data_IF_375037670600
#
_entry.id   IF_375037670600
#
_cell.length_a   1.000
_cell.length_b   1.000
_cell.length_c   1.000
_cell.angle_alpha   90.00
_cell.angle_beta   90.00
_cell.angle_gamma   90.00
#
_symmetry.space_group_name_H-M   'P 1'
#
loop_
_entity.id
_entity.type
_entity.pdbx_description
1 polymer ?
#
# COMPACT_ATOMS: atom_id res chain seq x y z
N UNK A 1 15.26 -14.69 20.38
CA UNK A 1 15.42 -13.39 19.16
C UNK A 1 14.90 -13.93 17.73
N UNK A 2 14.50 -12.96 16.71
CA UNK A 2 14.39 -13.72 15.31
C UNK A 2 15.95 -13.58 14.64
N UNK A 3 16.49 -12.50 15.38
CA UNK A 3 18.08 -12.26 14.18
C UNK A 3 19.01 -11.93 15.39
N UNK A 4 19.51 -12.66 16.60
CA UNK A 4 20.10 -12.93 17.39
C UNK A 4 21.35 -12.41 17.29
N UNK A 5 22.18 -12.76 15.96
CA UNK A 5 23.58 -12.52 15.52
C UNK A 5 23.86 -11.18 14.61
N UNK A 6 23.18 -10.59 14.24
CA UNK A 6 22.38 -9.60 13.53
C UNK A 6 22.27 -8.18 14.40
N UNK A 7 23.34 -7.46 13.95
CA UNK A 7 23.48 -5.62 14.34
C UNK A 7 22.25 -4.86 13.71
N UNK A 8 22.21 -5.46 12.21
CA UNK A 8 21.12 -4.65 11.06
C UNK A 8 20.40 -5.39 10.06
N UNK A 9 19.96 -5.54 10.03
CA UNK A 9 18.76 -6.24 8.56
C UNK A 9 18.79 -5.76 7.74
N UNK A 10 18.12 -5.68 6.36
CA UNK A 10 17.52 -5.54 5.41
C UNK A 10 15.65 -6.03 5.47
N UNK A 11 14.92 -4.64 5.17
CA UNK A 11 13.42 -4.96 4.96
C UNK A 11 13.25 -4.57 3.77
N UNK A 12 12.26 -4.98 2.91
CA UNK A 12 11.70 -4.88 1.74
C UNK A 12 10.14 -5.25 1.65
N UNK A 13 9.37 -4.33 1.91
CA UNK A 13 7.89 -4.06 1.25
C UNK A 13 8.25 -4.45 -0.21
N UNK A 14 6.69 -5.27 -0.32
CA UNK A 14 6.59 -5.48 -2.03
C UNK A 14 4.68 -5.07 -2.01
N UNK A 15 4.06 -4.30 -3.00
CA UNK A 15 2.73 -4.51 -3.13
C UNK A 15 2.50 -5.82 -4.36
N UNK A 16 2.20 -6.73 -4.36
CA UNK A 16 2.25 -7.86 -5.22
C UNK A 16 1.15 -7.95 -6.36
N UNK A 17 0.17 -7.28 -5.95
CA UNK A 17 -1.94 -7.69 -6.30
C UNK A 17 -2.75 -7.23 -5.40
N UNK A 18 -3.58 -7.27 -5.84
CA UNK A 18 -5.34 -6.40 -5.17
C UNK A 18 -5.34 -7.18 -3.96
N UNK A 19 -4.84 -8.57 -4.10
CA UNK A 19 -4.92 -9.80 -2.75
C UNK A 19 -4.12 -10.90 -2.65
N UNK A 20 -4.01 -11.27 -1.87
CA UNK A 20 -3.39 -12.46 -0.86
C UNK A 20 -3.88 -13.04 -1.16
N UNK A 21 -4.31 -14.85 -1.69
CA UNK A 21 -4.56 -15.72 -0.94
C UNK A 21 -4.32 -16.70 0.01
N UNK A 22 -4.19 -16.60 1.08
CA UNK A 22 -3.29 -17.49 2.11
C UNK A 22 -4.30 -18.01 2.61
N UNK A 23 -5.19 -19.06 2.42
CA UNK A 23 -5.79 -20.16 2.36
C UNK A 23 -4.92 -21.31 2.18
N UNK A 24 -4.02 -21.17 1.54
CA UNK A 24 -3.01 -22.20 1.30
C UNK A 24 -1.78 -22.75 2.04
N UNK A 25 -1.43 -21.64 2.74
CA UNK A 25 -1.07 -21.72 3.77
C UNK A 25 -1.06 -22.26 4.86
N UNK A 26 -2.40 -23.00 5.24
CA UNK A 26 -2.45 -23.70 6.32
C UNK A 26 -1.35 -25.21 6.54
N UNK A 27 -0.47 -25.38 5.78
CA UNK A 27 0.58 -26.62 5.92
C UNK A 27 1.66 -26.32 6.23
N UNK A 28 1.97 -24.37 6.31
CA UNK A 28 2.89 -24.28 6.70
C UNK A 28 3.35 -23.32 7.82
N UNK A 29 4.45 -24.05 8.29
CA UNK A 29 5.12 -23.59 9.21
C UNK A 29 5.08 -22.24 9.84
N UNK A 30 3.96 -21.65 10.39
CA UNK A 30 3.68 -20.14 10.61
C UNK A 30 4.45 -19.73 11.79
N UNK A 31 5.52 -18.61 11.72
CA UNK A 31 6.13 -18.19 13.02
C UNK A 31 4.88 -17.48 13.87
N UNK A 32 4.17 -16.88 12.94
CA UNK A 32 2.87 -16.13 13.28
C UNK A 32 1.65 -16.00 12.96
N UNK A 33 0.14 -15.79 13.27
CA UNK A 33 -0.88 -15.60 12.36
C UNK A 33 -1.45 -14.72 12.38
N UNK A 34 -0.82 -13.32 12.62
CA UNK A 34 -1.87 -12.19 13.06
C UNK A 34 -0.42 -11.11 12.97
N UNK A 35 0.09 -10.65 11.91
CA UNK A 35 0.01 -10.65 10.58
C UNK A 35 0.38 -12.22 10.47
N UNK A 36 0.03 -13.75 9.49
CA UNK A 36 0.76 -14.21 8.85
C UNK A 36 2.08 -14.30 8.39
N UNK A 37 2.60 -14.86 9.14
CA UNK A 37 4.74 -14.99 8.94
C UNK A 37 5.12 -16.08 8.98
N UNK A 38 5.74 -16.19 8.04
CA UNK A 38 6.64 -17.38 7.51
C UNK A 38 8.01 -16.89 7.09
N UNK A 39 9.11 -18.65 7.86
CA UNK A 39 10.27 -18.58 7.60
C UNK A 39 10.41 -18.06 5.97
N UNK A 40 11.39 -17.56 5.60
CA UNK A 40 11.68 -16.89 4.42
C UNK A 40 13.41 -16.95 3.76
N UNK A 41 13.88 -17.84 3.02
CA UNK A 41 15.39 -17.96 3.28
C UNK A 41 15.76 -18.64 4.05
N UNK A 42 17.53 -18.76 4.04
CA UNK A 42 18.23 -19.09 5.12
C UNK A 42 17.79 -18.76 6.58
N UNK A 43 17.66 -17.61 6.25
CA UNK A 43 18.01 -16.49 7.91
C UNK A 43 16.55 -15.42 7.90
N UNK A 44 15.98 -15.93 7.02
CA UNK A 44 14.91 -14.29 6.97
C UNK A 44 13.49 -14.82 7.09
N UNK A 45 12.64 -14.09 7.47
CA UNK A 45 10.82 -13.40 7.63
C UNK A 45 10.57 -13.18 6.49
N UNK A 46 9.18 -13.63 5.96
CA UNK A 46 8.14 -13.07 5.32
C UNK A 46 7.18 -12.91 6.09
N UNK A 47 6.30 -11.68 6.03
CA UNK A 47 5.20 -11.22 6.86
C UNK A 47 4.27 -11.02 5.02
N UNK A 48 3.02 -11.70 5.33
CA UNK A 48 1.74 -11.88 4.58
C UNK A 48 0.77 -10.67 4.80
N UNK A 49 0.70 -10.15 4.07
CA UNK A 49 -0.64 -9.23 4.36
C UNK A 49 -1.89 -9.78 2.85
N UNK A 50 -3.07 -9.65 3.89
CA UNK A 50 -4.14 -10.18 3.02
C UNK A 50 -4.75 -9.24 1.86
N UNK A 51 -3.83 -7.96 1.90
CA UNK A 51 -4.09 -6.87 0.69
C UNK A 51 -3.72 -7.03 -0.10
N UNK A 52 -2.51 -7.85 -0.25
CA UNK A 52 -1.70 -8.25 -1.31
C UNK A 52 -0.01 -7.42 -1.35
N UNK A 53 0.32 -7.31 -0.04
CA UNK A 53 1.45 -7.04 0.24
C UNK A 53 2.32 -8.21 1.24
N UNK A 54 4.04 -8.32 0.74
CA UNK A 54 4.43 -9.08 1.73
C UNK A 54 5.69 -8.23 1.74
N UNK A 55 6.24 -7.68 3.29
CA UNK A 55 7.28 -7.49 3.89
C UNK A 55 8.14 -8.81 4.21
N UNK A 56 9.58 -8.57 3.54
CA UNK A 56 10.63 -9.50 3.47
C UNK A 56 11.82 -8.91 4.53
N UNK A 57 11.77 -9.22 5.31
CA UNK A 57 13.32 -9.59 6.45
C UNK A 57 14.36 -10.00 6.22
N UNK A 58 16.04 -9.74 5.92
CA UNK A 58 17.21 -10.14 5.77
C UNK A 58 17.30 -11.30 4.89
N UNK A 59 16.12 -11.35 3.85
CA UNK A 59 16.08 -12.03 2.49
C UNK A 59 17.35 -11.53 1.59
N UNK A 60 17.93 -12.73 1.06
CA UNK A 60 19.31 -12.05 0.14
C UNK A 60 18.58 -12.48 -1.30
N UNK A 61 18.87 -11.10 -2.62
CA UNK A 61 18.16 -11.15 -4.02
C UNK A 61 17.99 -12.30 -4.49
N UNK A 62 18.43 -13.19 -3.97
CA UNK A 62 18.43 -14.49 -4.89
C UNK A 62 17.19 -15.43 -3.99
N UNK A 63 16.87 -15.09 -2.81
CA UNK A 63 16.06 -15.61 -2.06
C UNK A 63 15.02 -15.32 -2.20
N UNK A 64 14.87 -14.38 -2.39
CA UNK A 64 13.75 -13.05 -2.34
C UNK A 64 13.06 -13.89 -3.77
N UNK A 65 13.67 -13.54 -5.28
CA UNK A 65 12.92 -13.99 -6.17
C UNK A 65 12.68 -15.65 -6.31
N UNK A 66 13.27 -16.31 -5.70
CA UNK A 66 12.80 -17.80 -5.70
C UNK A 66 11.27 -18.12 -4.62
N UNK A 67 11.46 -16.96 -3.53
CA UNK A 67 10.44 -16.82 -3.14
C UNK A 67 8.90 -16.15 -3.35
N UNK A 68 9.19 -14.80 -4.19
CA UNK A 68 8.46 -14.10 -4.64
C UNK A 68 7.19 -15.35 -6.03
N UNK A 69 8.68 -16.05 -6.79
CA UNK A 69 7.66 -17.52 -7.41
C UNK A 69 6.84 -18.22 -7.17
N UNK A 70 7.29 -18.97 -5.73
CA UNK A 70 6.53 -19.78 -4.70
C UNK A 70 5.39 -18.93 -4.47
N UNK A 71 5.23 -17.66 -4.27
CA UNK A 71 4.15 -17.30 -3.82
C UNK A 71 3.15 -16.52 -4.77
N UNK A 72 3.78 -16.50 -6.11
CA UNK A 72 3.06 -15.73 -7.32
C UNK A 72 1.91 -16.78 -7.20
N UNK A 73 1.36 -17.75 -7.36
CA UNK A 73 0.22 -18.58 -7.64
C UNK A 73 -0.98 -17.84 -6.09
N UNK A 74 -0.40 -17.22 -5.26
CA UNK A 74 -1.79 -16.67 -4.20
C UNK A 74 -1.53 -15.46 -4.92
N UNK A 75 -1.40 -14.50 -5.18
CA UNK A 75 -1.09 -13.49 -5.67
C UNK A 75 -2.51 -13.01 -6.80
N UNK A 76 -3.88 -12.71 -6.19
CA UNK A 76 -4.87 -12.72 -6.21
C UNK A 76 -4.80 -10.74 -7.96
N UNK A 77 -5.47 -11.18 -8.51
CA UNK A 77 -5.00 -9.56 -9.71
C UNK A 77 -3.91 -8.84 -9.32
N UNK A 78 -2.74 -9.61 -9.89
CA UNK A 78 -1.66 -9.52 -9.74
C UNK A 78 -1.19 -7.87 -10.31
N UNK A 79 -0.33 -6.74 -9.83
CA UNK A 79 -0.14 -5.89 -10.54
C UNK A 79 0.63 -5.83 -11.86
N UNK A 80 0.97 -4.99 -12.84
CA UNK A 80 1.59 -5.01 -14.02
C UNK A 80 3.16 -4.67 -13.55
N UNK A 81 3.03 -3.74 -12.48
CA UNK A 81 4.65 -3.10 -11.75
C UNK A 81 4.27 -3.16 -10.54
N UNK A 82 4.81 -4.14 -9.69
CA UNK A 82 4.64 -4.11 -8.27
C UNK A 82 5.69 -2.81 -7.30
N UNK A 83 5.08 -2.42 -6.64
CA UNK A 83 5.19 -0.95 -6.02
C UNK A 83 6.19 -1.93 -5.04
N UNK A 84 7.64 -1.33 -4.72
CA UNK A 84 8.69 -1.56 -3.72
C UNK A 84 8.96 -0.28 -3.13
N UNK A 85 9.22 -0.66 -1.33
CA UNK A 85 9.88 0.27 -0.37
C UNK A 85 11.25 -0.46 0.34
N UNK A 86 12.30 0.01 0.15
CA UNK A 86 13.31 -1.04 1.02
C UNK A 86 14.06 0.36 2.07
N UNK A 87 14.54 -0.37 2.94
CA UNK A 87 14.93 0.18 4.03
C UNK A 87 16.11 -0.91 5.30
N UNK A 88 16.86 0.20 6.12
CA UNK A 88 17.50 -0.91 7.00
C UNK A 88 16.87 -0.38 8.45
N UNK A 89 17.01 -1.85 9.21
CA UNK A 89 16.92 -1.56 10.73
C UNK A 89 17.82 -2.20 11.25
N UNK A 90 18.16 -1.07 11.92
CA UNK A 90 19.27 -1.29 13.39
C UNK A 90 18.82 -1.65 14.68
N UNK A 91 19.57 -2.60 14.88
CA UNK A 91 19.63 -3.18 16.64
C UNK A 91 20.45 -2.37 17.14
N UNK A 92 19.90 -1.48 18.27
CA UNK A 92 20.45 -0.62 19.26
C UNK A 92 19.62 -0.73 20.99
N UNK A 93 19.68 -0.83 21.86
CA UNK A 93 18.82 -0.96 23.40
C UNK A 93 18.90 0.34 23.67
N UNK A 94 20.23 1.00 23.31
CA UNK A 94 20.24 2.19 23.81
C UNK A 94 19.97 3.55 22.99
N UNK A 95 19.16 3.80 21.97
CA UNK A 95 18.83 4.44 21.18
C UNK A 95 17.20 4.49 21.32
N UNK A 96 16.43 5.45 20.92
CA UNK A 96 15.45 5.87 20.84
C UNK A 96 14.85 5.28 19.44
N UNK A 97 13.79 4.20 19.91
CA UNK A 97 13.02 3.68 18.40
C UNK A 97 12.20 4.40 17.51
N UNK A 98 12.67 4.35 16.44
CA UNK A 98 11.92 5.12 15.63
C UNK A 98 12.96 5.38 14.64
N UNK A 99 12.77 6.27 13.27
CA UNK A 99 13.58 6.98 12.03
C UNK A 99 14.25 7.93 12.57
N UNK A 100 15.33 7.86 12.23
CA UNK A 100 16.52 8.94 12.52
C UNK A 100 17.39 8.75 10.99
N UNK A 101 17.60 9.82 10.81
CA UNK A 101 18.60 10.13 9.55
C UNK A 101 18.40 8.70 8.50
N UNK A 102 17.21 8.55 7.91
CA UNK A 102 16.76 7.27 7.13
C UNK A 102 17.06 6.16 7.84
N UNK A 103 17.52 5.67 8.61
CA UNK A 103 17.90 4.42 9.55
C UNK A 103 16.04 4.41 10.43
N UNK A 104 16.13 2.89 10.61
CA UNK A 104 15.48 2.72 11.36
C UNK A 104 15.92 2.09 12.93
N UNK A 105 15.87 2.82 14.34
CA UNK A 105 16.48 1.79 15.40
C UNK A 105 14.96 0.98 15.84
N UNK A 106 15.41 0.05 16.17
CA UNK A 106 14.47 -0.85 17.13
C UNK A 106 15.32 -1.34 18.58
N UNK A 107 14.88 -1.33 19.85
CA UNK A 107 15.68 -1.94 21.12
C UNK A 107 16.17 -3.38 20.93
N UNK A 108 15.37 -4.21 20.08
CA UNK A 108 15.14 -5.59 19.59
C UNK A 108 14.92 -6.25 18.53
N UNK A 109 15.36 -6.76 18.12
CA UNK A 109 14.49 -7.98 16.93
C UNK A 109 13.35 -8.89 17.48
N UNK A 110 12.59 -8.47 17.93
CA UNK A 110 11.69 -9.34 18.57
C UNK A 110 10.24 -9.44 17.53
N UNK A 111 9.84 -10.36 17.20
CA UNK A 111 8.34 -10.78 16.49
C UNK A 111 7.50 -9.28 16.16
N UNK A 112 7.03 -8.64 17.33
CA UNK A 112 6.17 -7.99 17.62
C UNK A 112 6.65 -6.48 16.74
N UNK A 113 8.25 -6.18 17.30
CA UNK A 113 8.45 -4.70 16.42
C UNK A 113 8.65 -4.88 15.29
N UNK A 114 8.87 -6.35 14.58
CA UNK A 114 9.22 -6.46 13.07
C UNK A 114 7.81 -6.67 12.73
N UNK A 115 6.51 -6.87 13.55
CA UNK A 115 5.45 -6.86 12.79
C UNK A 115 4.53 -5.35 12.93
N UNK A 116 5.06 -4.38 13.94
CA UNK A 116 4.94 -2.95 13.47
C UNK A 116 5.35 -2.44 12.22
N UNK A 117 6.70 -2.76 12.39
CA UNK A 117 7.32 -2.20 10.97
C UNK A 117 6.90 -3.09 9.81
N UNK A 118 6.33 -3.72 9.76
CA UNK A 118 5.95 -4.52 8.65
C UNK A 118 4.26 -3.80 8.39
N UNK A 119 3.64 -4.07 9.44
CA UNK A 119 2.67 -2.81 9.04
C UNK A 119 2.39 -1.51 8.93
N UNK A 120 3.56 -0.77 9.03
CA UNK A 120 3.79 0.82 8.50
C UNK A 120 4.51 0.41 7.10
N UNK A 121 5.22 -0.56 6.85
CA UNK A 121 5.62 -0.46 5.57
C UNK A 121 4.65 -1.04 4.64
N UNK A 122 4.04 -1.93 4.70
CA UNK A 122 3.03 -2.37 4.12
C UNK A 122 1.28 -0.97 3.49
N UNK A 123 1.86 0.00 4.48
CA UNK A 123 0.40 0.90 4.19
C UNK A 123 1.15 2.23 3.41
N UNK A 124 2.73 2.03 3.57
CA UNK A 124 3.21 2.79 2.69
C UNK A 124 3.47 2.82 1.24
N UNK A 125 3.74 1.41 1.04
CA UNK A 125 3.98 0.90 -0.26
C UNK A 125 2.87 0.74 -1.35
N UNK A 126 1.62 0.63 0.11
CA UNK A 126 0.33 0.60 -0.99
C UNK A 126 0.04 2.18 -1.36
N UNK A 127 0.30 3.05 -0.08
CA UNK A 127 0.03 4.49 -0.58
C UNK A 127 0.89 5.00 -1.96
N UNK A 128 1.90 4.66 -1.77
CA UNK A 128 3.19 4.76 -3.08
C UNK A 128 2.35 4.38 -4.13
N UNK A 129 1.81 3.25 -4.37
CA UNK A 129 1.21 2.49 -5.50
C UNK A 129 0.24 3.30 -5.72
N UNK A 130 -0.96 3.94 -4.84
CA UNK A 130 -1.91 4.55 -5.32
C UNK A 130 -1.60 5.81 -6.06
N UNK A 131 -1.04 6.82 -5.11
CA UNK A 131 -0.15 8.28 -5.26
C UNK A 131 0.42 7.92 -7.09
N UNK A 132 0.83 7.20 -7.13
CA UNK A 132 1.58 6.99 -8.84
C UNK A 132 -0.02 6.67 -9.72
N UNK A 133 -0.60 5.70 -9.26
CA UNK A 133 -1.63 5.36 -10.17
C UNK A 133 -2.56 6.34 -10.62
N UNK A 134 -2.88 6.99 -9.05
CA UNK A 134 -3.84 8.74 -9.49
C UNK A 134 -3.13 9.69 -10.24
N UNK A 135 -2.00 9.92 -10.13
CA UNK A 135 -1.37 11.05 -10.78
C UNK A 135 -0.96 10.62 -12.71
N UNK A 136 -1.07 9.06 -12.78
CA UNK A 136 -1.54 8.69 -14.10
C UNK A 136 -2.80 9.04 -14.57
N UNK A 137 -3.68 8.75 -14.01
CA UNK A 137 -5.39 9.19 -13.85
C UNK A 137 -5.51 10.76 -14.57
N UNK A 138 -5.27 11.78 -13.60
CA UNK A 138 -5.08 13.04 -13.33
C UNK A 138 -4.63 13.28 -15.11
N UNK A 139 -3.60 13.01 -15.39
CA UNK A 139 -3.24 13.74 -16.55
C UNK A 139 -4.02 13.10 -17.73
N UNK A 140 -4.90 12.02 -17.83
CA UNK A 140 -6.45 12.18 -19.08
C UNK A 140 -7.57 12.49 -18.65
N UNK A 141 -7.73 13.09 -17.22
CA UNK A 141 -8.66 13.96 -17.39
C UNK A 141 -8.27 15.35 -17.95
N UNK A 142 -7.15 15.66 -17.88
CA UNK A 142 -7.30 17.66 -18.19
C UNK A 142 -7.12 17.68 -19.63
N UNK A 143 -7.10 16.78 -20.66
CA UNK A 143 -7.53 17.08 -21.65
C UNK A 143 -9.16 16.71 -22.18
N UNK A 144 -9.54 16.23 -21.59
CA UNK A 144 -11.10 16.32 -21.56
C UNK A 144 -11.94 17.32 -20.88
N UNK A 145 -10.69 18.08 -20.22
CA UNK A 145 -11.37 19.63 -19.62
C UNK A 145 -11.30 20.63 -20.29
N UNK A 146 -10.22 20.49 -21.34
CA UNK A 146 -9.91 21.43 -22.21
C UNK A 146 -10.82 21.13 -23.47
N UNK A 147 -11.10 20.07 -23.54
CA UNK A 147 -11.97 19.80 -24.81
C UNK A 147 -13.52 20.37 -25.00
N UNK A 148 -13.92 20.19 -23.77
CA UNK A 148 -15.12 21.06 -22.98
C UNK A 148 -15.11 22.55 -23.11
N UNK A 149 -13.76 23.00 -22.51
CA UNK A 149 -13.72 24.89 -22.63
C UNK A 149 -13.81 25.07 -24.28
N UNK A 150 -13.56 24.33 -24.89
CA UNK A 150 -13.22 24.45 -26.33
C UNK A 150 -14.57 24.43 -27.09
N UNK A 151 -15.50 24.07 -26.79
CA UNK A 151 -16.65 23.92 -27.34
C UNK A 151 -16.67 22.90 -28.93
N UNK A 152 -15.90 21.65 -29.17
CA UNK A 152 -15.56 20.74 -29.36
C UNK A 152 -17.08 19.45 -29.88
N UNK A 153 -17.11 18.56 -30.49
CA UNK A 153 -18.09 17.86 -30.61
C UNK A 153 -17.40 16.66 -30.11
N UNK A 154 -18.19 16.25 -28.77
CA UNK A 154 -18.24 15.33 -27.62
C UNK A 154 -19.00 13.73 -27.77
N UNK A 155 -18.32 13.58 -29.21
CA UNK A 155 -19.35 12.26 -29.51
C UNK A 155 -18.90 11.35 -28.79
N UNK A 156 -17.95 11.22 -28.38
CA UNK A 156 -16.91 9.75 -27.61
C UNK A 156 -16.43 9.86 -26.01
N UNK A 157 -16.60 11.46 -25.84
CA UNK A 157 -15.74 11.65 -24.27
C UNK A 157 -16.78 11.55 -23.37
N UNK A 158 -18.27 11.49 -23.41
CA UNK A 158 -19.10 11.10 -22.25
C UNK A 158 -18.76 9.62 -22.01
N UNK A 159 -18.55 8.70 -22.81
CA UNK A 159 -18.23 7.82 -22.66
C UNK A 159 -16.94 7.22 -21.56
N UNK A 160 -16.38 7.80 -22.19
CA UNK A 160 -14.56 7.61 -21.83
C UNK A 160 -14.78 8.50 -20.51
N UNK A 161 -15.54 9.78 -19.96
CA UNK A 161 -15.54 10.25 -18.68
C UNK A 161 -16.50 9.18 -17.84
N UNK A 162 -17.13 8.27 -18.32
CA UNK A 162 -17.87 7.41 -17.41
C UNK A 162 -16.98 6.53 -16.91
N UNK A 163 -16.21 5.98 -17.75
CA UNK A 163 -15.43 4.90 -17.72
C UNK A 163 -14.14 5.55 -16.54
N UNK A 164 -14.17 6.85 -16.47
CA UNK A 164 -12.73 7.21 -16.05
C UNK A 164 -13.45 7.22 -14.70
N UNK A 165 -14.72 8.20 -14.32
CA UNK A 165 -15.48 7.92 -13.17
C UNK A 165 -15.23 6.96 -11.97
N UNK A 166 -15.69 5.34 -13.39
CA UNK A 166 -16.06 4.08 -12.81
C UNK A 166 -14.26 3.67 -12.21
N UNK A 167 -13.22 4.18 -12.97
CA UNK A 167 -11.97 3.50 -12.66
C UNK A 167 -11.48 4.35 -11.03
N UNK A 168 -11.81 5.49 -11.12
CA UNK A 168 -11.34 6.44 -10.13
C UNK A 168 -12.45 5.58 -8.38
N UNK A 169 -13.88 5.72 -8.61
CA UNK A 169 -14.54 4.71 -7.88
C UNK A 169 -14.04 3.68 -7.44
N UNK A 170 -13.77 2.88 -8.41
CA UNK A 170 -13.24 1.85 -8.31
C UNK A 170 -11.33 1.64 -7.16
N UNK A 171 -10.88 2.39 -7.24
CA UNK A 171 -9.89 2.53 -6.94
C UNK A 171 -10.31 2.99 -5.57
N UNK A 172 -10.97 4.28 -5.28
CA UNK A 172 -11.49 4.43 -3.84
C UNK A 172 -11.77 3.36 -2.98
N UNK A 173 -12.89 2.87 -3.82
CA UNK A 173 -13.18 1.28 -3.28
C UNK A 173 -12.40 0.74 -1.79
N UNK A 174 -11.45 0.17 -3.13
CA UNK A 174 -10.18 -0.51 -3.25
C UNK A 174 -9.24 -0.03 -1.65
N UNK A 175 -9.36 1.32 -2.02
CA UNK A 175 -8.17 2.04 -0.70
C UNK A 175 -9.00 1.92 0.45
N UNK A 176 -10.42 2.44 0.59
CA UNK A 176 -11.22 2.65 1.82
C UNK A 176 -11.63 1.32 2.37
N UNK A 177 -12.13 0.38 1.33
CA UNK A 177 -12.47 -0.98 1.68
C UNK A 177 -11.27 -2.35 1.89
N UNK A 178 -10.00 -2.47 1.45
CA UNK A 178 -9.57 -3.61 1.51
C UNK A 178 -8.21 -2.99 2.37
N UNK A 179 -7.57 -1.71 2.47
CA UNK A 179 -6.47 -1.57 3.15
C UNK A 179 -6.91 -0.11 4.72
N UNK A 180 -7.33 -0.85 5.46
CA UNK A 180 -7.35 0.29 6.31
C UNK A 180 -6.41 0.97 7.31
N UNK A 181 -6.00 1.91 6.25
CA UNK A 181 -4.66 2.73 6.55
C UNK A 181 -4.88 3.20 7.78
N UNK A 182 -5.82 3.98 8.46
CA UNK A 182 -6.49 4.65 9.37
C UNK A 182 -6.69 3.46 10.70
N UNK A 183 -6.48 2.05 10.54
CA UNK A 183 -6.66 1.13 11.50
C UNK A 183 -5.43 1.13 12.29
N UNK A 184 -5.53 0.93 13.74
CA UNK A 184 -4.16 0.55 14.66
C UNK A 184 -4.46 -0.91 14.19
N UNK A 185 -2.99 -1.73 14.35
CA UNK A 185 -2.53 -3.04 13.98
C UNK A 185 -3.38 -3.52 15.50
N UNK A 186 -3.80 -4.90 15.40
CA UNK A 186 -4.40 -5.52 16.21
C UNK A 186 -3.46 -6.09 17.32
N UNK A 187 -2.20 -6.16 17.25
CA UNK A 187 -1.47 -6.51 17.88
C UNK A 187 -1.33 -5.00 19.26
N UNK A 188 -1.63 -3.82 18.68
CA UNK A 188 -1.41 -3.00 20.15
C UNK A 188 -2.59 -3.04 21.14
N UNK A 189 -3.67 -3.86 20.53
CA UNK A 189 -5.04 -4.50 22.23
C UNK A 189 -3.87 -4.95 22.89
N UNK A 190 -3.23 -5.77 22.34
CA UNK A 190 -2.54 -6.82 23.87
C UNK A 190 -1.24 -6.22 23.88
N UNK A 191 -0.69 -5.34 23.05
CA UNK A 191 0.78 -4.60 23.58
C UNK A 191 0.67 -2.78 23.52
N UNK A 192 0.12 -2.63 24.50
CA UNK A 192 0.10 -1.04 24.47
C UNK A 192 1.20 -0.23 24.60
N UNK A 193 2.21 -0.98 25.06
CA UNK A 193 3.54 -0.26 25.22
C UNK A 193 4.20 0.04 24.06
N UNK A 194 3.44 -0.74 22.98
CA UNK A 194 4.44 -0.82 21.36
C UNK A 194 3.65 0.61 20.87
N UNK A 195 2.59 1.37 21.46
CA UNK A 195 1.62 2.33 20.85
C UNK A 195 2.72 3.54 20.36
N UNK A 196 3.36 3.82 21.23
CA UNK A 196 4.47 4.96 21.02
C UNK A 196 5.18 4.80 19.46
N UNK A 197 5.77 3.65 19.50
CA UNK A 197 6.41 3.02 18.13
C UNK A 197 5.72 3.27 17.39
N UNK A 198 4.65 2.50 17.11
CA UNK A 198 3.77 2.90 16.12
C UNK A 198 2.87 4.28 15.43
N UNK A 199 3.00 5.32 16.45
CA UNK A 199 2.62 6.51 16.07
C UNK A 199 3.89 6.98 15.48
N UNK A 200 4.83 6.88 16.17
CA UNK A 200 6.17 7.45 15.69
C UNK A 200 6.72 7.10 14.20
N UNK A 201 6.64 6.10 13.99
CA UNK A 201 6.49 5.07 12.94
C UNK A 201 5.38 5.97 11.38
N UNK A 202 3.99 6.19 12.18
CA UNK A 202 2.95 6.40 11.29
C UNK A 202 3.20 7.60 10.76
N UNK A 203 3.46 8.79 11.53
CA UNK A 203 3.90 9.78 11.68
C UNK A 203 5.89 10.00 10.32
N UNK A 204 6.60 9.38 10.67
CA UNK A 204 7.53 9.98 9.70
C UNK A 204 7.44 8.89 8.30
N UNK A 205 6.30 8.06 7.98
CA UNK A 205 5.81 7.76 7.24
C UNK A 205 4.61 8.67 6.11
N UNK A 206 4.69 9.65 6.61
CA UNK A 206 3.44 10.68 6.71
C UNK A 206 2.17 9.77 6.51
N UNK A 207 1.88 8.59 6.84
CA UNK A 207 0.70 7.83 6.35
C UNK A 207 -0.61 8.30 6.50
N UNK A 208 -1.28 8.98 7.50
CA UNK A 208 -2.38 9.70 7.87
C UNK A 208 -2.12 11.02 6.83
N UNK A 209 -1.17 11.79 6.57
CA UNK A 209 -1.20 12.99 5.58
C UNK A 209 -1.22 12.59 4.35
N UNK A 210 -0.66 11.45 4.05
CA UNK A 210 -0.83 10.68 2.53
C UNK A 210 -2.28 10.65 2.25
N UNK A 211 -2.73 9.16 3.14
CA UNK A 211 -3.79 8.98 2.81
C UNK A 211 -4.98 10.26 2.67
N UNK A 212 -4.84 10.88 3.61
CA UNK A 212 -6.19 12.33 3.09
C UNK A 212 -5.70 12.84 2.51
N UNK A 213 -4.32 13.24 1.62
CA UNK A 213 -4.25 13.94 0.33
C UNK A 213 -4.78 12.97 -0.54
N UNK A 214 -4.54 11.73 -0.99
CA UNK A 214 -4.94 10.82 -2.00
C UNK A 214 -6.09 10.89 -1.80
N UNK A 215 -6.92 10.53 -0.67
CA UNK A 215 -8.91 11.26 -0.81
C UNK A 215 -9.09 12.07 -1.20
N UNK A 216 -8.55 13.29 -0.93
CA UNK A 216 -9.16 14.59 -1.30
C UNK A 216 -9.25 14.73 -3.72
N UNK A 217 -7.82 14.27 -3.52
CA UNK A 217 -7.25 13.82 -5.19
C UNK A 217 -8.63 13.24 -5.94
N UNK A 218 -9.12 11.89 -5.09
CA UNK A 218 -9.79 10.98 -5.98
C UNK A 218 -11.16 11.78 -5.96
N UNK A 219 -11.68 12.72 -4.43
CA UNK A 219 -12.54 13.29 -4.44
C UNK A 219 -13.23 14.41 -5.61
N UNK A 220 -11.47 15.09 -5.58
CA UNK A 220 -11.76 16.32 -7.00
C UNK A 220 -12.34 15.69 -8.20
N UNK A 221 -11.16 14.32 -8.27
CA UNK A 221 -11.66 13.56 -9.72
C UNK A 221 -13.25 13.25 -9.75
N UNK A 222 -13.68 12.83 -8.42
CA UNK A 222 -14.84 12.17 -9.33
C UNK A 222 -16.19 14.07 -9.04
N UNK A 223 -16.12 14.63 -8.52
CA UNK A 223 -16.40 15.77 -8.46
C UNK A 223 -16.16 16.42 -9.88
N UNK A 224 -15.31 16.37 -10.37
CA UNK A 224 -15.15 17.48 -11.78
C UNK A 224 -15.38 16.00 -13.37
N UNK A 225 -15.84 15.13 -12.93
CA UNK A 225 -16.19 13.96 -13.71
C UNK A 225 -17.88 14.45 -13.55
N UNK A 226 -18.05 14.15 -12.50
CA UNK A 226 -19.76 14.45 -12.27
C UNK A 226 -20.51 15.69 -12.84
N UNK A 227 -19.51 16.99 -12.81
CA UNK A 227 -19.62 18.47 -13.43
C UNK A 227 -19.80 17.82 -14.51
N UNK A 228 -18.59 17.16 -15.60
CA UNK A 228 -18.58 17.07 -17.08
C UNK A 228 -20.13 16.35 -17.42
N UNK A 229 -20.47 15.52 -16.92
CA UNK A 229 -21.12 14.27 -17.02
C UNK A 229 -22.57 15.75 -17.05
N UNK A 230 -22.59 15.94 -16.13
CA UNK A 230 -23.98 17.05 -15.85
C UNK A 230 -24.18 18.04 -16.92
N UNK A 231 -22.98 18.68 -17.28
CA UNK A 231 -22.77 19.77 -18.91
C UNK A 231 -22.93 19.31 -20.08
N UNK A 232 -22.63 17.59 -20.13
CA UNK A 232 -22.87 16.49 -20.94
C UNK A 232 -24.27 16.29 -21.52
N UNK A 233 -24.93 15.87 -20.49
CA UNK A 233 -26.44 15.85 -20.60
C UNK A 233 -27.15 17.42 -20.89
N UNK A 234 -27.00 18.20 -19.97
CA UNK A 234 -27.78 19.89 -20.39
C UNK A 234 -27.82 19.93 -21.89
N UNK A 235 -26.41 19.67 -22.57
CA UNK A 235 -25.89 20.01 -23.97
C UNK A 235 -27.29 19.10 -25.20
N UNK A 236 -27.33 18.24 -24.27
CA UNK A 236 -28.69 17.23 -24.82
C UNK A 236 -29.41 17.74 -24.84
N UNK A 237 -30.55 17.89 -23.97
CA UNK A 237 -31.67 18.41 -23.56
C UNK A 237 -31.99 19.62 -24.23
N UNK A 238 -31.00 20.76 -24.53
CA UNK A 238 -31.22 21.82 -25.48
C UNK A 238 -31.07 21.65 -26.91
N UNK A 239 -31.12 20.42 -27.36
CA UNK A 239 -31.14 19.93 -28.79
C UNK A 239 -32.42 19.13 -29.43
N UNK A 240 -33.57 18.98 -28.24
CA UNK A 240 -34.73 18.56 -28.34
C UNK A 240 -35.78 19.87 -28.33
#
# INVERSE_FOLDING_TARGET
MLFENHKQISVRALFLGERLDLRSFEHTELISNTPPSIRAGSEGMAVLFRYGVVVLFNIQPAEQVSFLDDIRRLVVDPLEQPEREEMTIQCDATHIEGIEASQLFLKEFDIRRLHLVAHVLAKSVVLAYYETSLAAHFNRIEPLADKLSHKQRIGSGSKQLLQHIGESLLTQSKMTGRVEISEKPDLLWDFPELERLHLRLSDEFDLSERHIALERKIALISRTAETMLTILQNQRTLRV
#
